data_IF_477983063558
#
_entry.id   IF_477983063558
#
_cell.length_a   1.000
_cell.length_b   1.000
_cell.length_c   1.000
_cell.angle_alpha   90.00
_cell.angle_beta   90.00
_cell.angle_gamma   90.00
#
_symmetry.space_group_name_H-M   'P 1'
#
loop_
_entity.id
_entity.type
_entity.pdbx_description
1 polymer ?
#
# COMPACT_ATOMS: atom_id res chain seq x y z
N UNK A 1 -18.05 9.95 -18.82
CA UNK A 1 -17.03 8.98 -18.04
C UNK A 1 -17.23 9.13 -16.73
N UNK A 2 -17.38 7.72 -15.95
CA UNK A 2 -17.47 7.77 -14.73
C UNK A 2 -15.80 7.66 -14.26
N UNK A 3 -15.52 9.18 -13.91
CA UNK A 3 -14.28 9.73 -13.36
C UNK A 3 -13.59 8.31 -12.30
N UNK A 4 -12.16 8.08 -12.79
CA UNK A 4 -11.35 7.04 -12.02
C UNK A 4 -11.74 7.52 -10.53
N UNK A 5 -12.54 6.05 -9.93
CA UNK A 5 -13.03 5.93 -8.47
C UNK A 5 -11.01 6.51 -7.44
N UNK A 6 -10.74 8.02 -7.56
CA UNK A 6 -9.34 8.18 -6.53
C UNK A 6 -9.74 8.94 -5.92
N UNK A 7 -9.29 8.82 -4.53
CA UNK A 7 -9.78 9.06 -3.57
C UNK A 7 -8.46 10.39 -3.13
N UNK A 8 -8.89 11.10 -1.69
CA UNK A 8 -8.28 12.19 -1.55
C UNK A 8 -6.19 12.61 -1.53
N UNK A 9 -6.12 11.39 -2.00
CA UNK A 9 -4.42 11.07 -1.89
C UNK A 9 -4.21 10.66 -3.33
N UNK A 10 -5.07 10.52 -3.89
CA UNK A 10 -4.98 10.21 -5.81
C UNK A 10 -4.85 8.35 -6.08
N UNK A 11 -5.20 7.35 -4.41
CA UNK A 11 -5.20 6.30 -4.39
C UNK A 11 -6.45 5.56 -5.66
N UNK A 12 -6.62 4.69 -6.56
CA UNK A 12 -7.45 4.61 -7.47
C UNK A 12 -7.86 3.19 -6.82
N UNK A 13 -8.81 2.22 -7.23
CA UNK A 13 -9.59 1.18 -6.79
C UNK A 13 -8.58 -0.30 -6.63
N UNK A 14 -7.40 -0.55 -6.97
CA UNK A 14 -6.93 -1.15 -6.99
C UNK A 14 -5.89 -1.14 -5.78
N UNK A 15 -5.33 1.35 -5.94
CA UNK A 15 -4.57 1.07 -4.63
C UNK A 15 -4.70 0.54 -2.85
N UNK A 16 -6.31 1.18 -2.94
CA UNK A 16 -7.18 1.14 -2.00
C UNK A 16 -7.47 -0.67 -1.88
N UNK A 17 -7.53 -1.27 -2.65
CA UNK A 17 -7.67 -2.64 -2.52
C UNK A 17 -6.41 -3.53 -1.79
N UNK A 18 -5.57 -3.23 -2.44
CA UNK A 18 -3.99 -3.75 -2.12
C UNK A 18 -3.53 -3.49 -0.98
N UNK A 19 -3.99 -2.52 -0.49
CA UNK A 19 -3.33 -1.62 1.46
C UNK A 19 -4.77 -2.40 2.22
N UNK A 20 -5.74 -2.40 1.63
CA UNK A 20 -6.76 -2.73 2.63
C UNK A 20 -6.62 -4.75 2.78
N UNK A 21 -6.11 -5.35 1.82
CA UNK A 21 -5.67 -6.99 1.60
C UNK A 21 -4.14 -6.73 2.39
N UNK A 22 -3.39 -5.73 2.33
CA UNK A 22 -2.68 -5.81 3.08
C UNK A 22 -2.41 -5.72 4.82
N UNK A 23 -3.17 -5.02 5.13
CA UNK A 23 -3.18 -4.28 6.49
C UNK A 23 -4.48 -5.15 7.17
N UNK A 24 -5.63 -5.50 6.75
CA UNK A 24 -7.10 -5.83 7.01
C UNK A 24 -6.68 -7.85 6.96
N UNK A 25 -6.35 -8.04 6.08
CA UNK A 25 -6.32 -9.40 5.82
C UNK A 25 -5.14 -9.71 6.69
N UNK A 26 -3.75 -9.47 6.01
CA UNK A 26 -2.67 -9.68 6.42
C UNK A 26 -1.91 -9.11 7.40
N UNK A 27 -2.51 -7.81 8.42
CA UNK A 27 -2.19 -7.73 9.72
C UNK A 27 -0.82 -6.50 9.34
N UNK A 28 -0.99 -6.40 7.91
CA UNK A 28 0.21 -5.22 7.51
C UNK A 28 1.52 -6.24 7.34
N UNK A 29 1.68 -7.21 7.05
CA UNK A 29 2.75 -8.06 6.27
C UNK A 29 4.03 -8.69 7.39
N UNK A 30 5.27 -9.13 6.77
CA UNK A 30 5.53 -9.03 5.52
C UNK A 30 4.44 -10.03 4.70
N UNK A 31 4.33 -9.77 2.97
CA UNK A 31 3.46 -10.70 2.40
C UNK A 31 3.95 -10.15 0.87
N UNK A 32 3.96 -11.65 0.43
CA UNK A 32 4.37 -11.86 -1.04
C UNK A 32 3.44 -10.93 -1.93
N UNK A 33 4.17 -10.77 -3.28
CA UNK A 33 3.30 -10.14 -4.06
C UNK A 33 2.06 -11.05 -4.72
N UNK A 34 1.81 -12.35 -4.99
CA UNK A 34 1.54 -13.30 -5.49
C UNK A 34 0.26 -13.41 -4.44
N UNK A 35 0.49 -13.51 -3.26
CA UNK A 35 -0.30 -13.80 -1.99
C UNK A 35 -1.44 -12.15 -2.05
N UNK A 36 -0.67 -11.25 -2.32
CA UNK A 36 -1.75 -10.09 -2.53
C UNK A 36 -2.55 -9.88 -3.86
N UNK A 37 -1.67 -10.49 -5.07
CA UNK A 37 -2.40 -10.57 -6.15
C UNK A 37 -3.64 -11.14 -6.10
N UNK A 38 -3.37 -12.08 -5.38
CA UNK A 38 -4.80 -13.36 -5.66
C UNK A 38 -5.44 -13.13 -4.65
N UNK A 39 -5.46 -12.05 -3.45
CA UNK A 39 -6.44 -11.48 -2.42
C UNK A 39 -7.41 -10.13 -3.39
N UNK A 40 -6.30 -10.08 -3.85
CA UNK A 40 -7.30 -8.66 -5.25
C UNK A 40 -7.64 -9.46 -6.18
N UNK A 41 -7.53 -9.89 -6.45
CA UNK A 41 -8.19 -10.88 -7.79
C UNK A 41 -7.19 -10.69 -9.27
N UNK A 42 -6.02 -9.79 -8.93
CA UNK A 42 -4.99 -9.43 -10.46
C UNK A 42 -3.69 -10.35 -10.64
N UNK A 43 -3.39 -10.12 -11.35
CA UNK A 43 -1.85 -10.61 -12.01
C UNK A 43 -0.76 -9.85 -10.74
N UNK A 44 -0.12 -10.55 -10.31
CA UNK A 44 1.32 -10.37 -9.63
C UNK A 44 1.93 -9.22 -10.25
N UNK A 45 2.30 -9.18 -11.66
CA UNK A 45 3.06 -8.12 -12.22
C UNK A 45 1.91 -7.00 -12.15
N UNK A 46 0.42 -6.29 -12.39
CA UNK A 46 -0.28 -5.48 -12.10
C UNK A 46 -0.02 -5.03 -10.83
N UNK A 47 0.23 -5.78 -9.95
CA UNK A 47 0.22 -4.83 -8.41
C UNK A 47 1.79 -4.45 -8.23
N UNK A 48 2.91 -5.00 -9.01
CA UNK A 48 4.38 -4.41 -8.78
C UNK A 48 4.84 -3.69 -9.90
N UNK A 49 4.33 -3.69 -10.75
CA UNK A 49 4.24 -2.51 -11.81
C UNK A 49 3.32 -1.55 -12.04
N UNK A 50 1.83 -1.94 -11.61
CA UNK A 50 1.23 -0.29 -11.78
C UNK A 50 0.62 0.12 -10.28
N UNK A 51 0.12 -0.76 -9.08
CA UNK A 51 -0.11 -0.20 -7.82
C UNK A 51 1.39 0.19 -6.63
N UNK A 52 2.49 -0.89 -6.34
CA UNK A 52 3.66 -0.56 -6.27
C UNK A 52 4.36 0.87 -6.33
N UNK A 53 4.42 1.45 -7.65
CA UNK A 53 5.23 2.44 -7.83
C UNK A 53 4.57 3.68 -7.18
N UNK A 54 3.02 3.85 -7.02
CA UNK A 54 2.78 4.75 -6.07
C UNK A 54 2.64 4.45 -4.87
N UNK A 55 2.18 3.51 -4.12
CA UNK A 55 1.97 3.29 -3.15
C UNK A 55 2.81 3.13 -2.11
N UNK A 56 4.42 2.81 -3.00
CA UNK A 56 5.66 3.22 -2.41
C UNK A 56 6.27 4.45 -1.77
N UNK A 57 5.80 5.55 -2.89
CA UNK A 57 6.08 7.23 -3.35
C UNK A 57 5.16 7.74 -1.95
N UNK A 58 3.79 7.11 -1.99
CA UNK A 58 2.42 7.95 -0.94
C UNK A 58 3.47 7.52 0.29
N UNK A 59 4.44 6.56 -0.05
CA UNK A 59 4.56 5.97 2.02
C UNK A 59 3.97 4.95 2.67
N UNK A 60 3.24 4.35 2.23
CA UNK A 60 2.11 3.81 2.09
C UNK A 60 2.45 2.16 2.16
N UNK A 61 3.64 1.72 1.51
CA UNK A 61 4.04 0.15 1.35
C UNK A 61 5.52 0.20 1.10
N UNK A 62 5.90 -0.72 2.17
CA UNK A 62 7.13 -0.80 2.02
C UNK A 62 8.10 -2.07 1.63
N UNK A 63 8.88 -2.07 0.69
CA UNK A 63 9.43 -3.54 0.35
C UNK A 63 10.53 -4.37 0.80
N UNK A 64 9.90 -5.23 1.31
CA UNK A 64 11.24 -5.80 2.22
C UNK A 64 11.86 -7.14 1.27
N UNK A 65 12.85 -8.32 1.49
CA UNK A 65 13.43 -9.21 1.04
C UNK A 65 12.07 -10.22 1.17
N UNK A 66 11.57 -10.29 2.58
CA UNK A 66 10.47 -10.92 3.22
C UNK A 66 9.01 -10.69 2.52
N UNK A 67 8.81 -9.45 2.20
CA UNK A 67 7.41 -9.50 1.04
C UNK A 67 7.21 -7.83 1.31
N UNK A 68 6.45 -7.47 1.03
CA UNK A 68 5.70 -6.17 1.24
C UNK A 68 4.87 -6.05 2.77
N UNK A 69 5.07 -4.48 3.20
CA UNK A 69 4.81 -4.47 4.50
C UNK A 69 3.88 -2.84 4.71
N UNK A 70 2.68 -2.77 5.34
CA UNK A 70 2.41 -1.43 5.03
C UNK A 70 2.65 -0.59 6.05
N UNK A 71 2.94 0.33 5.99
CA UNK A 71 3.43 1.76 6.69
C UNK A 71 2.60 2.12 7.73
N UNK A 72 2.88 2.77 8.88
CA UNK A 72 1.71 3.91 9.84
C UNK A 72 0.90 4.81 8.93
N UNK A 73 1.23 5.04 7.53
CA UNK A 73 0.33 6.29 6.55
C UNK A 73 -0.38 5.47 6.44
N UNK A 74 -0.53 3.84 6.02
CA UNK A 74 -1.31 3.04 5.06
C UNK A 74 -2.42 2.70 6.67
N UNK A 75 -2.18 2.29 7.32
CA UNK A 75 -2.74 1.92 8.90
C UNK A 75 -4.14 3.53 9.03
N UNK A 76 -3.34 4.40 9.06
CA UNK A 76 -3.84 5.68 9.04
C UNK A 76 -4.89 5.66 8.08
N UNK A 77 -4.78 5.89 7.00
CA UNK A 77 -5.70 5.74 5.67
C UNK A 77 -6.34 5.22 5.89
N UNK A 78 -6.70 3.99 6.37
CA UNK A 78 -7.77 2.71 6.57
C UNK A 78 -8.04 3.25 7.91
N UNK A 79 -8.25 3.98 8.49
CA UNK A 79 -8.74 4.81 9.83
C UNK A 79 -8.90 3.51 10.92
N UNK A 80 -6.90 3.26 10.95
CA UNK A 80 -7.17 2.16 12.34
C UNK A 80 -5.48 2.18 12.68
N UNK A 81 -4.93 2.15 13.72
CA UNK A 81 -4.06 2.19 14.67
C UNK A 81 -3.29 1.36 14.52
N UNK A 82 -2.04 1.91 13.86
CA UNK A 82 -0.85 1.16 13.24
C UNK A 82 -0.45 0.33 15.13
N UNK A 83 0.22 -1.25 14.30
CA UNK A 83 0.70 -1.51 15.55
C UNK A 83 1.89 -0.95 15.85
N UNK A 84 2.89 -0.90 17.41
CA UNK A 84 3.81 -0.18 17.55
C UNK A 84 5.28 -0.14 16.94
N UNK A 85 5.17 -1.54 16.11
CA UNK A 85 6.59 -1.98 15.22
C UNK A 85 6.03 -1.43 13.47
N UNK A 86 5.12 -1.15 13.36
CA UNK A 86 5.03 -0.59 11.68
C UNK A 86 5.81 0.13 11.60
N UNK A 87 6.22 0.15 10.06
CA UNK A 87 7.06 1.13 9.82
C UNK A 87 7.00 2.44 9.79
N UNK A 88 7.58 3.27 10.67
CA UNK A 88 6.96 4.58 10.63
C UNK A 88 7.42 5.65 9.44
N UNK A 89 6.64 6.51 9.01
CA UNK A 89 6.69 6.99 7.40
C UNK A 89 7.63 7.69 7.42
N UNK A 90 8.22 7.23 6.22
CA UNK A 90 10.11 8.09 5.79
C UNK A 90 9.23 9.78 6.09
N UNK A 91 10.07 10.20 6.56
CA UNK A 91 10.11 11.64 7.15
C UNK A 91 10.23 12.49 5.85
N UNK A 92 9.57 13.23 5.17
CA UNK A 92 9.41 14.43 3.63
C UNK A 92 10.55 14.19 3.34
N UNK A 93 10.74 13.29 1.74
CA UNK A 93 12.16 13.67 1.46
C UNK A 93 12.50 14.77 1.17
N UNK A 94 13.99 15.20 1.33
CA UNK A 94 14.44 16.79 1.20
C UNK A 94 14.32 17.33 -0.86
N UNK A 95 13.49 17.27 -1.15
CA UNK A 95 13.39 17.50 -2.65
C UNK A 95 11.71 18.46 -2.95
N UNK A 96 11.08 19.01 -2.12
CA UNK A 96 10.94 20.65 -2.25
C UNK A 96 10.82 21.30 -1.73
N UNK A 97 11.98 22.11 -1.95
CA UNK A 97 12.47 23.25 -2.34
C UNK A 97 12.93 24.17 -3.61
#
# INVERSE_FOLDING_TARGET
LAVYDVDELGLDRLDRAVLTALVRTFGGGPVGVSTIAVAVGEEPATVEEVCEPFLVRAGMLARTPRGRVATAAAWRHLRLEPPADALVDPAPTLFEA
#
